data_IF_644562621919
#
_entry.id   IF_644562621919
#
_cell.length_a   1.000
_cell.length_b   1.000
_cell.length_c   1.000
_cell.angle_alpha   90.00
_cell.angle_beta   90.00
_cell.angle_gamma   90.00
#
_symmetry.space_group_name_H-M   'P 1'
#
loop_
_entity.id
_entity.type
_entity.pdbx_description
1 polymer ?
#
# COMPACT_ATOMS: atom_id res chain seq x y z
N UNK A 1 -17.98 -28.83 -10.23
CA UNK A 1 -18.31 -28.01 -11.04
C UNK A 1 -19.20 -27.18 -10.97
N UNK A 2 -20.47 -27.69 -11.48
CA UNK A 2 -21.69 -27.17 -11.66
C UNK A 2 -22.50 -26.24 -9.97
N UNK A 3 -21.81 -26.75 -9.27
CA UNK A 3 -22.23 -26.50 -7.75
C UNK A 3 -21.85 -24.77 -7.30
N UNK A 4 -20.38 -24.82 -8.30
CA UNK A 4 -19.43 -23.73 -7.76
C UNK A 4 -19.22 -22.76 -8.97
N UNK A 5 -19.20 -23.28 -10.19
CA UNK A 5 -19.67 -22.01 -11.49
C UNK A 5 -21.61 -21.32 -11.15
N UNK A 6 -22.05 -22.11 -10.81
CA UNK A 6 -23.30 -21.75 -10.92
C UNK A 6 -23.47 -20.49 -9.73
N UNK A 7 -22.91 -20.83 -8.65
CA UNK A 7 -22.45 -19.77 -7.29
C UNK A 7 -21.97 -18.75 -7.57
N UNK A 8 -21.10 -18.89 -8.52
CA UNK A 8 -20.68 -17.26 -9.17
C UNK A 8 -21.74 -16.62 -10.02
N UNK A 9 -22.18 -16.95 -10.60
CA UNK A 9 -23.29 -16.41 -11.15
C UNK A 9 -24.58 -15.93 -10.60
N UNK A 10 -25.08 -16.84 -9.78
CA UNK A 10 -26.06 -16.40 -8.45
C UNK A 10 -25.51 -14.87 -8.14
N UNK A 11 -24.44 -14.95 -7.55
CA UNK A 11 -23.69 -13.56 -6.53
C UNK A 11 -23.98 -12.85 -7.54
N UNK A 12 -23.47 -12.75 -9.35
CA UNK A 12 -23.50 -11.77 -9.90
C UNK A 12 -24.87 -11.17 -10.47
N UNK A 13 -25.66 -12.21 -10.56
CA UNK A 13 -26.63 -11.87 -10.82
C UNK A 13 -28.00 -11.25 -10.32
N UNK A 14 -28.33 -12.02 -8.76
CA UNK A 14 -28.97 -11.82 -8.02
C UNK A 14 -28.85 -10.74 -6.82
N UNK A 15 -27.30 -11.01 -6.53
CA UNK A 15 -26.52 -10.14 -5.67
C UNK A 15 -25.89 -8.47 -6.36
N UNK A 16 -26.27 -8.42 -7.78
CA UNK A 16 -25.17 -7.37 -8.35
C UNK A 16 -23.98 -6.99 -7.84
N UNK A 17 -23.06 -8.04 -7.64
CA UNK A 17 -21.93 -7.88 -7.19
C UNK A 17 -21.06 -7.57 -8.25
N UNK A 18 -19.83 -6.54 -8.41
CA UNK A 18 -19.16 -6.25 -9.59
C UNK A 18 -17.70 -7.25 -9.77
N UNK A 19 -17.83 -8.29 -8.99
CA UNK A 19 -16.46 -9.32 -9.00
C UNK A 19 -16.21 -10.18 -7.86
N UNK A 20 -15.67 -10.32 -7.96
CA UNK A 20 -14.93 -11.44 -6.92
C UNK A 20 -13.82 -11.85 -6.22
N UNK A 21 -13.04 -11.67 -4.74
CA UNK A 21 -12.04 -12.05 -4.37
C UNK A 21 -11.86 -13.45 -4.01
N UNK A 22 -11.02 -14.61 -4.74
CA UNK A 22 -11.17 -15.50 -4.40
C UNK A 22 -10.07 -15.96 -3.13
N UNK A 23 -10.31 -16.55 -2.27
CA UNK A 23 -9.81 -16.67 -1.18
C UNK A 23 -8.95 -17.83 -1.26
N UNK A 24 -8.14 -18.23 -0.50
CA UNK A 24 -6.88 -19.52 -0.43
C UNK A 24 -6.94 -19.83 -1.77
N UNK A 25 -6.58 -19.06 -2.65
CA UNK A 25 -5.91 -19.85 -4.14
C UNK A 25 -4.97 -20.57 -3.77
N UNK A 26 -3.80 -20.27 -3.05
CA UNK A 26 -2.43 -21.20 -3.22
C UNK A 26 -3.21 -22.32 -2.13
N UNK A 27 -3.76 -22.51 -1.57
CA UNK A 27 -4.40 -24.06 -1.19
C UNK A 27 -5.24 -24.52 -2.32
N UNK A 28 -5.93 -23.64 -3.20
CA UNK A 28 -6.37 -24.85 -4.57
C UNK A 28 -5.23 -25.08 -5.08
N UNK A 29 -4.34 -24.18 -5.71
CA UNK A 29 -3.11 -24.51 -6.72
C UNK A 29 -2.37 -25.85 -6.29
N UNK A 30 -1.94 -26.03 -5.17
CA UNK A 30 -0.92 -26.75 -4.61
C UNK A 30 -1.61 -28.22 -3.99
N UNK A 31 -1.58 -29.56 -4.15
CA UNK A 31 -1.81 -30.67 -3.18
C UNK A 31 -1.32 -30.36 -1.76
N UNK A 32 -0.24 -29.34 -1.33
CA UNK A 32 0.33 -29.31 -0.28
C UNK A 32 -0.66 -28.15 0.53
N UNK A 33 -1.05 -27.84 -0.37
CA UNK A 33 -1.42 -26.18 0.13
C UNK A 33 -0.82 -25.15 0.70
N UNK A 34 0.63 -25.21 0.09
CA UNK A 34 1.57 -23.92 0.43
C UNK A 34 2.00 -24.23 1.83
N UNK A 35 1.11 -25.09 2.53
CA UNK A 35 1.95 -25.97 3.47
C UNK A 35 3.15 -26.42 3.90
N UNK A 36 4.26 -25.58 4.85
CA UNK A 36 5.51 -26.15 5.04
C UNK A 36 6.16 -25.42 3.87
N UNK A 37 5.47 -24.88 2.41
CA UNK A 37 6.68 -24.68 1.57
C UNK A 37 7.17 -23.69 1.49
N UNK A 38 8.90 -22.92 1.33
CA UNK A 38 8.72 -21.52 1.09
C UNK A 38 9.23 -21.48 -0.32
N UNK A 39 8.26 -20.47 -0.90
CA UNK A 39 8.58 -20.82 -2.59
C UNK A 39 9.73 -19.73 -3.20
N UNK A 40 10.42 -20.20 -3.74
CA UNK A 40 12.27 -19.33 -3.76
C UNK A 40 11.59 -18.51 -5.49
N UNK A 41 10.93 -18.89 -5.97
CA UNK A 41 10.73 -18.35 -6.98
C UNK A 41 11.48 -19.53 -8.90
N UNK A 42 11.22 -20.20 -8.13
CA UNK A 42 11.84 -21.89 -9.15
C UNK A 42 11.02 -21.89 -9.73
N UNK A 43 10.82 -21.97 -10.99
CA UNK A 43 9.54 -22.55 -11.91
C UNK A 43 9.46 -23.96 -11.40
N UNK A 44 10.15 -24.85 -11.29
CA UNK A 44 9.51 -26.00 -10.63
C UNK A 44 8.76 -26.06 -9.49
N UNK A 45 8.44 -25.12 -8.57
CA UNK A 45 7.79 -25.26 -7.31
C UNK A 45 6.63 -25.08 -7.83
N UNK A 46 5.93 -24.26 -9.10
CA UNK A 46 4.77 -23.91 -9.73
C UNK A 46 4.55 -25.01 -10.18
N UNK A 47 5.33 -25.69 -11.27
CA UNK A 47 4.73 -26.47 -12.47
C UNK A 47 5.32 -28.06 -11.82
N UNK A 48 4.93 -28.59 -12.03
CA UNK A 48 5.17 -29.89 -11.56
C UNK A 48 3.79 -30.77 -11.22
N UNK A 49 4.04 -32.03 -10.53
CA UNK A 49 3.27 -32.93 -9.87
C UNK A 49 2.02 -32.43 -8.41
N UNK A 50 3.36 -31.18 -7.65
CA UNK A 50 2.25 -30.97 -7.11
C UNK A 50 1.48 -29.98 -6.87
N UNK A 51 1.16 -29.33 -8.57
CA UNK A 51 -0.17 -28.62 -8.66
C UNK A 51 -0.94 -29.17 -9.26
N UNK A 52 -2.01 -28.56 -8.26
CA UNK A 52 -3.88 -29.47 -9.08
C UNK A 52 -4.11 -28.33 -10.06
N UNK A 53 -3.79 -29.59 -11.06
CA UNK A 53 -4.49 -28.94 -12.67
C UNK A 53 -6.15 -29.25 -12.45
N UNK A 54 -6.99 -29.75 -11.27
CA UNK A 54 -8.27 -29.77 -11.76
C UNK A 54 -8.99 -28.61 -10.72
N UNK A 55 -8.37 -27.98 -10.21
CA UNK A 55 -8.22 -26.63 -9.55
C UNK A 55 -8.12 -25.60 -9.87
N UNK A 56 -6.99 -25.70 -11.05
CA UNK A 56 -6.70 -25.01 -12.01
C UNK A 56 -7.23 -24.17 -13.10
N UNK A 57 -7.93 -25.60 -13.49
CA UNK A 57 -9.00 -25.53 -14.51
C UNK A 57 -10.44 -25.32 -13.54
N UNK A 58 -10.75 -25.30 -12.74
CA UNK A 58 -11.90 -24.87 -12.24
C UNK A 58 -11.99 -22.91 -12.28
N UNK A 59 -10.50 -22.84 -11.74
CA UNK A 59 -10.16 -21.07 -11.55
C UNK A 59 -10.46 -20.30 -13.22
N UNK A 60 -9.72 -21.15 -13.99
CA UNK A 60 -9.68 -20.68 -15.53
C UNK A 60 -11.39 -20.41 -16.05
N UNK A 61 -12.15 -21.76 -15.62
CA UNK A 61 -13.47 -21.78 -15.69
C UNK A 61 -14.21 -20.96 -14.84
N UNK A 62 -14.03 -20.52 -13.96
CA UNK A 62 -14.98 -19.31 -13.15
C UNK A 62 -14.25 -17.90 -13.53
N UNK A 63 -13.50 -17.75 -14.09
CA UNK A 63 -12.77 -16.51 -14.68
C UNK A 63 -13.45 -16.35 -15.88
N UNK A 64 -13.53 -17.35 -16.65
CA UNK A 64 -13.88 -17.32 -17.97
C UNK A 64 -15.69 -17.19 -17.95
N UNK A 65 -16.53 -17.90 -16.96
CA UNK A 65 -17.65 -17.76 -16.76
C UNK A 65 -17.94 -16.07 -16.25
N UNK A 66 -17.01 -15.65 -15.61
CA UNK A 66 -17.82 -14.06 -14.98
C UNK A 66 -17.16 -13.49 -15.61
N UNK A 67 -15.89 -13.07 -16.39
CA UNK A 67 -15.72 -11.96 -18.16
C UNK A 67 -16.81 -12.43 -19.60
N UNK A 68 -17.15 -13.13 -19.09
CA UNK A 68 -18.32 -13.76 -20.76
C UNK A 68 -19.43 -13.06 -20.19
N UNK A 69 -20.23 -13.74 -18.91
CA UNK A 69 -21.44 -12.84 -18.65
C UNK A 69 -21.37 -11.36 -18.28
N UNK A 70 -20.62 -10.81 -17.59
CA UNK A 70 -19.84 -9.60 -16.99
C UNK A 70 -19.16 -9.36 -17.36
N UNK A 71 -18.62 -8.61 -18.27
CA UNK A 71 -17.28 -8.46 -19.01
C UNK A 71 -16.41 -7.24 -18.31
N UNK A 72 -17.45 -6.63 -17.12
CA UNK A 72 -17.03 -5.35 -15.99
C UNK A 72 -16.47 -6.15 -14.64
N UNK A 73 -16.67 -7.08 -14.79
CA UNK A 73 -16.35 -8.10 -13.55
C UNK A 73 -15.04 -8.01 -12.83
N UNK A 74 -14.68 -7.84 -12.04
CA UNK A 74 -13.15 -7.84 -11.52
C UNK A 74 -12.86 -9.27 -10.77
N UNK A 75 -12.15 -10.38 -10.86
CA UNK A 75 -11.42 -11.06 -10.22
C UNK A 75 -10.05 -10.82 -9.83
N UNK A 76 -9.98 -11.26 -8.42
CA UNK A 76 -8.94 -10.50 -7.37
C UNK A 76 -8.15 -12.21 -6.96
N UNK A 77 -6.96 -12.88 -6.54
CA UNK A 77 -6.74 -13.88 -6.54
C UNK A 77 -5.82 -13.91 -5.02
N UNK A 78 -6.39 -13.77 -3.76
CA UNK A 78 -5.65 -14.19 -2.71
C UNK A 78 -4.55 -15.62 -2.78
N UNK A 79 -3.32 -14.88 -3.03
CA UNK A 79 -2.54 -16.20 -3.52
C UNK A 79 -1.20 -15.57 -3.39
N UNK A 80 -0.27 -16.51 -2.33
CA UNK A 80 1.09 -16.00 -1.66
C UNK A 80 2.26 -16.67 -2.36
N UNK A 81 1.87 -17.51 -3.00
CA UNK A 81 3.13 -18.09 -3.75
C UNK A 81 3.53 -17.54 -4.59
N UNK A 82 2.99 -16.73 -5.76
CA UNK A 82 3.61 -15.83 -6.64
C UNK A 82 3.27 -16.67 -8.00
N UNK A 83 2.62 -17.72 -7.68
CA UNK A 83 2.21 -18.65 -9.76
C UNK A 83 2.51 -17.76 -10.65
N UNK A 84 3.18 -17.57 -11.33
CA UNK A 84 3.00 -17.16 -12.85
C UNK A 84 1.91 -17.15 -13.80
N UNK A 85 1.22 -16.01 -14.63
CA UNK A 85 0.43 -16.23 -15.55
C UNK A 85 -1.15 -16.20 -14.57
N UNK A 86 -0.83 -16.26 -13.35
CA UNK A 86 -2.29 -16.10 -13.08
C UNK A 86 -3.16 -15.33 -13.18
N UNK A 87 -2.29 -13.88 -13.32
CA UNK A 87 -2.97 -13.01 -13.84
C UNK A 87 -3.18 -12.38 -14.95
N UNK A 88 -2.47 -13.43 -15.55
CA UNK A 88 -2.69 -13.37 -17.64
C UNK A 88 -4.36 -13.86 -17.88
N UNK A 89 -4.61 -13.24 -19.16
CA UNK A 89 -5.67 -14.18 -19.76
C UNK A 89 -5.85 -15.07 -19.79
N UNK A 90 -7.21 -16.03 -20.27
CA UNK A 90 -7.16 -17.58 -20.46
C UNK A 90 -6.56 -17.85 -21.52
N UNK A 91 -6.91 -17.05 -22.95
CA UNK A 91 -6.28 -17.18 -24.09
C UNK A 91 -5.08 -17.17 -24.43
N UNK A 92 -4.79 -16.56 -23.45
CA UNK A 92 -2.86 -16.65 -23.26
C UNK A 92 -2.34 -17.99 -22.23
N UNK A 93 -2.72 -18.80 -21.73
CA UNK A 93 -2.59 -19.88 -21.20
C UNK A 93 -2.64 -19.74 -19.48
N UNK A 94 -3.15 -18.59 -19.12
CA UNK A 94 -3.28 -18.10 -18.09
C UNK A 94 -4.42 -18.44 -17.21
N UNK A 95 -4.51 -18.17 -15.69
CA UNK A 95 -5.76 -18.50 -15.18
C UNK A 95 -6.88 -17.73 -15.03
N UNK A 96 -6.39 -16.36 -15.79
CA UNK A 96 -7.83 -15.10 -16.18
C UNK A 96 -8.08 -14.25 -15.01
N UNK A 97 -7.32 -14.27 -14.02
CA UNK A 97 -7.47 -12.89 -12.51
C UNK A 97 -6.87 -12.38 -12.85
N UNK A 98 -7.52 -10.91 -12.83
CA UNK A 98 -7.74 -9.74 -13.13
C UNK A 98 -6.44 -9.45 -11.73
N UNK A 99 -6.82 -9.29 -10.97
CA UNK A 99 -5.37 -8.53 -9.91
C UNK A 99 -5.23 -10.25 -8.90
N UNK A 100 -3.95 -9.86 -8.36
CA UNK A 100 -3.62 -10.63 -7.20
C UNK A 100 -3.70 -9.82 -6.29
N UNK A 101 -3.35 -10.57 -5.02
CA UNK A 101 -3.07 -9.43 -3.41
C UNK A 101 -1.44 -9.51 -3.62
N UNK A 102 -0.79 -8.30 -3.08
CA UNK A 102 0.73 -8.26 -2.89
C UNK A 102 0.95 -8.37 -1.34
N UNK A 103 0.23 -9.78 -1.08
CA UNK A 103 0.74 -10.43 0.18
C UNK A 103 2.08 -10.37 0.91
N UNK A 104 2.97 -9.99 0.16
CA UNK A 104 4.45 -9.79 0.95
C UNK A 104 4.56 -8.45 1.60
N UNK A 105 3.85 -7.39 1.23
CA UNK A 105 4.37 -5.89 1.45
C UNK A 105 4.10 -5.46 3.16
N UNK A 106 2.72 -6.61 3.42
CA UNK A 106 2.07 -6.32 5.27
C UNK A 106 3.50 -6.59 6.07
N UNK A 107 4.12 -7.86 5.61
CA UNK A 107 4.98 -8.95 6.62
C UNK A 107 6.34 -8.39 6.75
N UNK A 108 6.70 -7.44 5.78
CA UNK A 108 7.61 -6.53 5.45
C UNK A 108 8.02 -5.21 6.56
N UNK A 109 5.87 -4.56 5.98
CA UNK A 109 6.08 -3.44 7.56
C UNK A 109 6.18 -4.11 8.92
N UNK A 110 5.43 -4.98 8.87
CA UNK A 110 5.15 -5.53 10.34
C UNK A 110 6.60 -5.98 11.39
N UNK A 111 7.58 -7.06 10.56
CA UNK A 111 8.99 -7.09 10.50
C UNK A 111 9.67 -5.75 10.73
N UNK A 112 9.36 -4.98 10.15
CA UNK A 112 10.34 -3.51 10.35
C UNK A 112 10.14 -2.99 11.69
N UNK A 113 8.73 -3.10 11.92
CA UNK A 113 8.11 -2.58 13.02
C UNK A 113 8.27 -3.06 14.39
N UNK A 114 8.38 -4.85 13.99
CA UNK A 114 8.56 -5.68 15.44
C UNK A 114 10.05 -5.71 15.67
N UNK A 115 10.76 -5.76 14.99
CA UNK A 115 12.00 -5.74 15.13
C UNK A 115 13.65 -5.16 14.65
N UNK A 116 13.26 -4.10 14.00
CA UNK A 116 13.99 -2.95 14.16
C UNK A 116 14.12 -1.64 14.36
N UNK A 117 15.02 -0.96 14.93
CA UNK A 117 15.11 0.45 15.22
C UNK A 117 15.07 1.40 14.21
N UNK A 118 14.10 2.36 13.81
CA UNK A 118 14.41 3.09 12.70
C UNK A 118 15.02 3.39 11.53
N UNK A 119 15.94 3.59 12.72
CA UNK A 119 17.73 3.84 11.63
C UNK A 119 18.04 2.89 11.56
N UNK A 120 17.59 1.41 11.69
CA UNK A 120 18.35 0.15 10.85
C UNK A 120 17.48 -0.39 10.11
N UNK A 121 16.29 0.53 9.07
CA UNK A 121 15.37 0.18 7.91
C UNK A 121 16.29 0.37 6.59
N UNK A 122 16.35 -0.54 6.07
CA UNK A 122 16.78 -0.76 4.89
C UNK A 122 15.91 -0.11 3.42
N UNK A 123 16.27 0.84 3.17
CA UNK A 123 15.24 1.40 2.06
C UNK A 123 15.23 0.60 0.80
N UNK A 124 16.32 0.65 0.64
CA UNK A 124 16.68 -0.40 -0.60
C UNK A 124 15.48 -1.33 -0.53
N UNK A 125 15.38 -2.73 0.68
CA UNK A 125 14.74 -4.18 1.02
C UNK A 125 13.30 -3.20 1.37
N UNK A 126 12.93 -2.48 1.64
CA UNK A 126 11.44 -1.93 1.57
C UNK A 126 11.19 -2.08 0.35
N UNK A 127 11.71 -0.63 -0.86
CA UNK A 127 11.44 -0.42 -2.17
C UNK A 127 11.45 -1.63 -2.92
N UNK A 128 12.34 -2.10 -2.81
CA UNK A 128 12.60 -4.14 -3.39
C UNK A 128 11.21 -4.58 -3.20
N UNK A 129 10.80 -4.87 -2.11
CA UNK A 129 9.78 -5.23 -1.93
C UNK A 129 8.24 -5.09 -2.41
N UNK A 130 8.24 -3.65 -2.29
CA UNK A 130 7.69 -2.53 -3.31
C UNK A 130 6.94 -2.99 -4.51
N UNK A 131 8.38 -2.79 -5.44
CA UNK A 131 8.23 -3.37 -6.71
C UNK A 131 8.86 -4.87 -7.14
N UNK A 132 9.00 -5.37 -6.63
CA UNK A 132 9.32 -6.89 -6.50
C UNK A 132 7.70 -8.04 -7.23
N UNK A 133 7.62 -7.35 -8.37
CA UNK A 133 6.69 -8.17 -8.92
C UNK A 133 6.72 -8.34 -10.53
N UNK A 134 5.53 -9.19 -10.74
CA UNK A 134 5.75 -9.82 -12.10
C UNK A 134 5.51 -8.71 -12.86
N UNK A 135 6.25 -8.34 -14.33
CA UNK A 135 5.53 -7.38 -15.21
C UNK A 135 4.11 -8.02 -16.15
N UNK A 136 3.40 -7.12 -16.38
CA UNK A 136 2.13 -7.37 -16.80
C UNK A 136 1.49 -8.12 -16.08
N UNK A 137 1.61 -8.49 -14.89
CA UNK A 137 0.22 -9.14 -13.86
C UNK A 137 0.41 -8.21 -13.16
N UNK A 138 -0.82 -7.59 -12.87
CA UNK A 138 -1.48 -6.82 -11.59
C UNK A 138 -1.84 -6.95 -10.72
N UNK A 139 -0.65 -5.99 -9.57
CA UNK A 139 -0.98 -6.51 -8.28
C UNK A 139 -2.42 -5.48 -7.26
N UNK A 140 -2.96 -5.74 -6.34
CA UNK A 140 -3.34 -4.87 -5.45
C UNK A 140 -2.60 -4.94 -4.07
N UNK A 141 -1.70 -3.59 -3.70
CA UNK A 141 -1.27 -3.35 -2.83
C UNK A 141 -2.19 -3.24 -1.18
N UNK A 142 -1.25 -3.29 -0.35
CA UNK A 142 -2.16 -2.94 0.89
C UNK A 142 -0.92 -2.62 1.93
N UNK A 143 -0.95 -1.83 3.02
CA UNK A 143 0.10 -1.46 4.00
C UNK A 143 -0.32 -2.88 5.12
N UNK A 144 -1.17 -3.10 5.30
CA UNK A 144 -1.83 -3.79 6.29
C UNK A 144 -3.12 -4.40 6.41
N UNK A 145 -3.63 -5.47 6.59
CA UNK A 145 -5.27 -6.18 6.25
C UNK A 145 -6.11 -6.58 7.46
N UNK A 146 -7.10 -7.08 7.24
CA UNK A 146 -7.74 -7.97 8.19
C UNK A 146 -6.65 -8.92 9.08
N UNK A 147 -6.08 -9.51 8.41
CA UNK A 147 -4.72 -10.51 8.60
C UNK A 147 -4.16 -10.03 9.56
N UNK A 148 -3.15 -8.93 9.81
CA UNK A 148 -2.79 -7.79 10.91
C UNK A 148 -3.39 -7.78 12.12
N UNK A 149 -4.81 -7.17 11.51
CA UNK A 149 -5.76 -6.41 12.74
C UNK A 149 -6.59 -7.62 13.49
N UNK A 150 -6.59 -8.99 12.96
CA UNK A 150 -7.03 -10.05 14.26
C UNK A 150 -5.77 -9.93 15.24
N UNK A 151 -6.44 -10.29 16.69
CA UNK A 151 -6.11 -11.07 17.96
C UNK A 151 -4.75 -11.85 17.45
N UNK A 152 -3.88 -11.52 18.24
CA UNK A 152 -2.47 -12.33 17.94
C UNK A 152 -1.01 -11.19 17.29
N UNK A 153 -1.79 -10.19 16.44
CA UNK A 153 -1.16 -9.28 16.01
C UNK A 153 -1.38 -7.78 16.44
N UNK A 154 -0.58 -6.61 15.91
CA UNK A 154 -1.36 -5.41 15.82
C UNK A 154 -0.98 -4.58 15.31
N UNK A 155 -2.18 -3.97 14.56
CA UNK A 155 -2.73 -2.89 13.45
C UNK A 155 -0.86 -2.15 13.43
N UNK A 156 -0.83 -1.48 12.67
CA UNK A 156 0.35 -0.53 11.72
C UNK A 156 0.62 0.42 13.45
N UNK A 157 -1.12 1.16 13.00
CA UNK A 157 -1.16 2.03 14.29
C UNK A 157 -0.52 1.71 15.65
N UNK A 158 -1.10 0.58 16.23
CA UNK A 158 -0.63 0.15 17.18
C UNK A 158 0.66 -0.44 17.78
N UNK A 159 1.23 -0.64 16.05
CA UNK A 159 2.85 -1.11 16.39
C UNK A 159 4.00 0.43 16.66
N UNK A 160 2.93 1.58 15.87
CA UNK A 160 3.50 2.82 15.94
C UNK A 160 3.48 3.82 17.58
N UNK A 161 2.22 3.58 17.92
CA UNK A 161 1.97 4.37 18.96
C UNK A 161 1.91 4.22 20.27
N UNK A 162 2.01 2.53 20.00
CA UNK A 162 1.67 1.39 21.48
C UNK A 162 0.38 1.97 22.93
N UNK A 163 1.21 2.15 23.80
CA UNK A 163 0.29 2.63 24.65
C UNK A 163 -0.06 3.97 25.30
N UNK A 164 0.53 4.93 24.34
CA UNK A 164 -0.05 6.71 23.72
C UNK A 164 -1.02 6.58 22.79
N UNK A 165 -1.86 5.73 21.97
CA UNK A 165 -2.14 5.49 21.30
C UNK A 165 -3.81 5.77 22.26
N UNK A 166 -4.00 5.19 23.44
CA UNK A 166 -5.01 5.48 24.69
C UNK A 166 -5.14 6.95 25.62
N UNK A 167 -3.64 7.85 25.75
CA UNK A 167 -3.69 8.78 26.33
C UNK A 167 -3.43 10.08 25.83
N UNK A 168 -2.36 10.00 24.31
CA UNK A 168 -1.97 10.94 23.75
C UNK A 168 -2.30 11.62 22.46
N UNK A 169 -3.50 10.59 22.24
CA UNK A 169 -4.15 11.37 20.75
C UNK A 169 -5.25 12.25 20.57
N UNK A 170 -5.67 12.92 21.99
CA UNK A 170 -6.32 14.09 22.29
C UNK A 170 -5.55 15.31 21.23
N UNK A 171 -5.77 16.27 20.39
CA UNK A 171 -5.45 17.35 19.93
C UNK A 171 -4.69 18.66 21.31
N UNK A 172 -5.00 18.51 22.78
CA UNK A 172 -5.41 19.01 23.68
C UNK A 172 -4.05 18.59 24.67
N UNK A 173 -3.36 17.13 24.30
CA UNK A 173 -2.71 16.60 25.07
C UNK A 173 -1.35 17.27 24.29
N UNK A 174 0.01 16.79 25.10
CA UNK A 174 1.06 16.99 24.58
C UNK A 174 1.36 16.00 23.48
N UNK A 175 1.91 16.53 21.99
CA UNK A 175 2.61 15.68 21.37
C UNK A 175 3.66 14.72 21.85
N UNK A 176 3.71 13.59 22.52
CA UNK A 176 5.26 13.11 22.63
C UNK A 176 5.58 12.66 21.51
N UNK A 177 7.01 12.34 21.53
CA UNK A 177 7.92 11.98 20.64
C UNK A 177 7.39 10.92 20.09
N UNK A 178 6.61 9.76 20.21
CA UNK A 178 6.11 8.85 20.10
C UNK A 178 5.26 8.91 19.53
N UNK A 179 3.72 10.17 19.56
CA UNK A 179 2.42 9.84 18.78
C UNK A 179 3.25 10.49 17.32
N UNK A 180 3.87 11.51 17.27
CA UNK A 180 4.54 12.50 16.52
C UNK A 180 5.00 11.35 15.12
N UNK A 181 6.16 10.40 15.94
CA UNK A 181 6.30 9.18 15.18
C UNK A 181 5.41 8.34 14.23
N UNK A 182 4.34 8.24 15.04
CA UNK A 182 3.60 7.34 14.71
C UNK A 182 2.45 8.45 13.80
N UNK A 183 2.32 9.47 14.18
CA UNK A 183 1.54 10.12 12.94
C UNK A 183 2.63 10.37 11.39
N UNK A 184 3.32 10.48 11.66
CA UNK A 184 4.06 10.65 10.86
C UNK A 184 4.42 9.32 10.12
N UNK A 185 4.99 7.86 10.10
CA UNK A 185 5.03 6.78 10.28
C UNK A 185 4.23 6.20 9.46
N UNK A 186 2.89 6.47 10.01
CA UNK A 186 1.47 5.60 9.23
C UNK A 186 0.95 6.19 8.00
N UNK A 187 1.29 7.73 7.71
CA UNK A 187 1.22 8.46 6.77
C UNK A 187 2.07 8.06 5.30
N UNK A 188 3.19 7.80 6.04
CA UNK A 188 4.47 7.51 5.01
C UNK A 188 4.08 5.96 4.55
N UNK A 189 4.12 5.22 5.27
CA UNK A 189 4.25 3.39 5.15
C UNK A 189 3.01 3.39 4.02
N UNK A 190 1.64 4.10 4.33
CA UNK A 190 0.63 3.79 3.65
C UNK A 190 0.77 5.02 2.21
N UNK A 191 1.17 5.37 2.11
CA UNK A 191 1.74 6.73 0.82
C UNK A 191 2.64 6.06 -0.42
N UNK A 192 3.71 5.46 0.45
CA UNK A 192 5.00 4.27 -0.50
C UNK A 192 3.89 3.23 -0.65
N UNK A 193 3.03 2.46 -0.08
CA UNK A 193 2.33 1.43 -0.20
C UNK A 193 1.93 1.55 -1.35
N UNK A 194 1.07 2.84 -1.57
CA UNK A 194 -0.09 2.73 -2.12
C UNK A 194 0.64 3.62 -3.84
N UNK A 195 1.79 4.35 -3.70
CA UNK A 195 2.22 4.99 -4.86
C UNK A 195 3.13 4.14 -5.57
N UNK A 196 3.94 2.85 -4.56
CA UNK A 196 4.78 2.11 -5.31
C UNK A 196 4.36 0.45 -5.45
N UNK A 197 3.54 -0.01 -4.67
CA UNK A 197 3.26 -1.38 -4.91
C UNK A 197 2.56 -1.94 -5.30
N UNK A 198 1.47 -1.40 -6.63
CA UNK A 198 0.83 -2.03 -7.58
C UNK A 198 0.13 -1.54 -8.08
N UNK A 199 -0.81 -2.18 -9.09
CA UNK A 199 -2.01 -1.08 -9.33
C UNK A 199 -3.10 -1.16 -9.32
N UNK A 200 -3.29 -1.28 -7.93
CA UNK A 200 -4.57 -1.48 -7.02
C UNK A 200 -4.10 -1.21 -6.13
N UNK A 201 -5.25 -0.43 -4.87
CA UNK A 201 -5.14 -0.05 -3.55
C UNK A 201 -6.03 -0.98 -2.76
N UNK A 202 -5.76 -1.32 -1.56
CA UNK A 202 -6.86 -2.21 -0.60
C UNK A 202 -6.68 -1.34 0.52
N UNK A 203 -7.85 -0.88 1.69
CA UNK A 203 -7.51 -0.56 3.06
C UNK A 203 -8.47 -1.42 3.63
N UNK A 204 -8.33 -2.17 4.92
CA UNK A 204 -8.96 -2.30 5.20
C UNK A 204 -9.88 -1.77 6.75
N UNK A 205 -11.01 -1.49 6.85
CA UNK A 205 -12.32 -0.78 8.07
C UNK A 205 -11.34 -0.62 8.99
N UNK A 206 -10.99 0.73 9.03
CA UNK A 206 -10.72 1.39 9.68
C UNK A 206 -8.99 2.10 10.19
N UNK A 207 -8.77 1.01 9.35
CA UNK A 207 -6.72 1.25 9.10
C UNK A 207 -6.33 2.92 8.31
N UNK A 208 -7.54 3.25 7.47
CA UNK A 208 -7.11 4.27 7.20
C UNK A 208 -7.15 5.65 8.17
N UNK A 209 -7.73 5.39 9.38
CA UNK A 209 -7.72 6.15 10.33
C UNK A 209 -6.79 6.04 11.48
N UNK A 210 -6.09 4.55 11.16
CA UNK A 210 -5.02 4.53 12.81
C UNK A 210 -6.03 4.13 13.27
N UNK A 211 -7.41 2.82 13.52
CA UNK A 211 -7.83 2.30 14.69
C UNK A 211 -6.80 1.74 15.87
N UNK A 212 -7.30 2.10 16.69
CA UNK A 212 -6.24 1.29 18.14
C UNK A 212 -6.68 -0.22 18.35
N UNK A 213 -6.44 -0.54 19.13
CA UNK A 213 -6.63 -2.04 19.07
C UNK A 213 -6.13 -3.37 18.28
N UNK A 214 -7.16 -3.93 18.66
CA UNK A 214 -7.68 -4.96 17.25
C UNK A 214 -8.68 -5.69 17.33
N UNK A 215 -8.92 -6.45 16.52
CA UNK A 215 -10.18 -7.26 16.32
C UNK A 215 -10.43 -8.89 16.85
N UNK A 216 -11.08 -8.64 17.63
CA UNK A 216 -10.76 -10.32 17.90
C UNK A 216 -12.48 -10.53 18.57
N UNK A 217 -12.61 -11.36 17.63
CA UNK A 217 -14.17 -12.52 17.91
C UNK A 217 -14.54 -12.97 18.77
N UNK A 218 -15.88 -13.10 19.48
CA UNK A 218 -16.48 -14.07 20.83
C UNK A 218 -16.12 -15.34 20.48
N UNK A 219 -15.07 -15.98 21.77
CA UNK A 219 -14.80 -17.37 21.19
C UNK A 219 -14.32 -17.84 23.12
N UNK A 220 -14.39 -18.92 23.34
CA UNK A 220 -14.02 -19.32 24.36
C UNK A 220 -13.23 -18.99 25.62
N UNK A 221 -11.73 -18.69 24.38
CA UNK A 221 -10.74 -17.74 24.72
C UNK A 221 -10.84 -16.25 25.29
N UNK A 222 -11.73 -15.53 24.81
CA UNK A 222 -12.05 -14.49 25.50
C UNK A 222 -13.45 -14.32 26.24
N UNK A 223 -13.91 -15.32 26.71
CA UNK A 223 -15.38 -15.49 27.16
C UNK A 223 -16.46 -14.59 26.65
N UNK A 224 -16.67 -15.28 24.98
CA UNK A 224 -17.57 -14.80 24.24
C UNK A 224 -17.32 -13.09 24.15
N UNK A 225 -16.46 -12.69 24.49
CA UNK A 225 -16.59 -11.08 24.55
C UNK A 225 -16.66 -10.75 22.75
N UNK A 226 -18.10 -9.79 23.20
CA UNK A 226 -17.84 -8.38 21.89
C UNK A 226 -17.09 -7.34 21.95
N UNK A 227 -16.37 -6.91 23.02
CA UNK A 227 -15.59 -5.64 23.01
C UNK A 227 -15.11 -5.14 22.16
N UNK A 228 -13.95 -6.04 21.00
CA UNK A 228 -13.14 -6.00 20.63
C UNK A 228 -13.65 -6.43 18.67
N UNK A 229 -14.67 -7.04 18.95
CA UNK A 229 -15.64 -7.43 17.44
C UNK A 229 -16.20 -5.97 17.17
N UNK A 230 -15.68 -5.21 16.98
CA UNK A 230 -16.11 -3.58 16.61
C UNK A 230 -15.38 -2.43 15.72
N UNK A 231 -15.87 -1.88 15.57
CA UNK A 231 -15.58 -0.41 14.82
C UNK A 231 -15.55 1.04 15.63
N UNK A 232 -14.34 1.99 16.02
CA UNK A 232 -14.72 2.73 16.75
C UNK A 232 -14.62 4.09 15.68
N UNK A 233 -15.77 4.58 15.34
CA UNK A 233 -15.82 5.38 13.92
C UNK A 233 -16.25 6.98 14.47
N UNK A 234 -16.26 6.73 15.28
CA UNK A 234 -16.94 7.89 16.31
C UNK A 234 -15.36 8.82 16.72
N UNK A 235 -13.85 8.19 16.80
CA UNK A 235 -12.86 8.10 16.63
C UNK A 235 -12.13 9.60 15.72
N UNK A 236 -12.31 9.30 14.34
CA UNK A 236 -11.55 10.03 13.53
C UNK A 236 -13.04 11.70 13.19
N UNK A 237 -14.43 11.14 13.82
CA UNK A 237 -15.22 12.09 13.82
C UNK A 237 -15.23 13.11 15.14
N UNK A 238 -14.40 12.91 16.13
CA UNK A 238 -14.31 13.74 17.39
C UNK A 238 -13.20 14.69 16.85
N UNK A 239 -13.79 16.12 16.65
CA UNK A 239 -12.47 16.95 16.70
C UNK A 239 -11.42 17.28 17.66
N UNK A 240 -11.41 16.67 19.02
CA UNK A 240 -10.58 16.95 19.96
C UNK A 240 -9.57 15.82 19.79
N UNK A 241 -9.45 14.90 18.87
CA UNK A 241 -8.36 13.72 18.47
C UNK A 241 -7.87 13.73 17.02
N UNK A 242 -6.47 12.97 17.15
CA UNK A 242 -5.75 13.24 16.11
C UNK A 242 -6.05 12.41 15.25
N UNK A 243 -7.13 11.43 15.55
CA UNK A 243 -7.02 9.87 14.30
C UNK A 243 -8.11 10.98 12.99
N UNK A 244 -8.51 12.12 13.25
CA UNK A 244 -9.51 12.73 12.36
C UNK A 244 -8.07 13.17 11.12
N UNK A 245 -6.87 13.66 11.49
CA UNK A 245 -5.94 13.73 10.55
C UNK A 245 -4.96 12.83 10.13
N UNK A 246 -5.17 11.53 10.49
CA UNK A 246 -4.84 10.23 9.70
C UNK A 246 -5.99 9.72 8.53
N UNK A 247 -7.42 10.72 8.88
CA UNK A 247 -8.56 9.92 8.13
C UNK A 247 -8.04 11.18 7.11
N UNK A 248 -7.97 12.21 7.01
CA UNK A 248 -7.65 13.11 6.02
C UNK A 248 -6.65 13.11 4.95
N UNK A 249 -5.87 12.47 6.07
CA UNK A 249 -4.77 12.01 5.19
C UNK A 249 -5.31 11.27 3.95
N UNK A 250 -5.64 9.98 4.27
CA UNK A 250 -6.26 9.18 3.36
C UNK A 250 -7.20 9.54 2.40
N UNK A 251 -7.77 10.55 2.81
CA UNK A 251 -8.74 11.46 2.19
C UNK A 251 -8.09 12.07 1.07
N UNK A 252 -7.10 12.82 1.38
CA UNK A 252 -6.28 13.38 0.59
C UNK A 252 -5.22 12.28 -0.72
N UNK A 253 -5.30 11.65 0.05
CA UNK A 253 -4.03 10.29 -0.87
C UNK A 253 -5.34 10.09 -1.99
N UNK A 254 -6.18 9.69 -1.54
CA UNK A 254 -7.56 8.66 -2.69
C UNK A 254 -7.71 9.96 -3.69
N UNK A 255 -7.98 11.21 -3.10
CA UNK A 255 -8.40 12.31 -4.05
C UNK A 255 -7.22 12.01 -5.28
N UNK A 256 -5.79 12.43 -4.31
CA UNK A 256 -4.48 12.92 -5.18
C UNK A 256 -4.69 11.86 -6.13
N UNK A 257 -4.78 10.26 -5.98
CA UNK A 257 -4.96 9.14 -6.98
C UNK A 257 -5.82 9.17 -8.06
N UNK A 258 -6.97 9.55 -7.74
CA UNK A 258 -8.17 9.66 -8.58
C UNK A 258 -7.98 10.95 -9.70
N UNK A 259 -6.90 11.86 -9.00
CA UNK A 259 -6.62 12.95 -10.18
C UNK A 259 -5.22 12.85 -11.11
N UNK A 260 -4.21 12.11 -10.43
CA UNK A 260 -3.07 11.77 -11.09
C UNK A 260 -3.02 10.25 -11.57
N UNK A 261 -3.91 9.59 -11.50
CA UNK A 261 -4.36 8.42 -11.79
C UNK A 261 -2.50 7.72 -11.66
N UNK A 262 -1.80 7.59 -11.02
CA UNK A 262 -0.79 7.00 -10.73
C UNK A 262 -0.86 5.45 -10.47
N UNK A 263 -2.36 4.77 -10.37
CA UNK A 263 -1.92 3.29 -9.79
C UNK A 263 -2.23 3.00 -11.28
N UNK A 264 -2.92 3.31 -12.61
CA UNK A 264 -2.69 3.19 -13.81
C UNK A 264 -1.68 2.92 -14.45
N UNK A 265 -0.82 4.01 -14.25
CA UNK A 265 0.33 4.30 -14.87
C UNK A 265 1.25 3.16 -14.91
N UNK A 266 1.71 2.85 -16.27
CA UNK A 266 2.99 2.03 -16.63
C UNK A 266 4.46 2.28 -16.31
N UNK A 267 4.37 3.54 -16.23
CA UNK A 267 6.13 4.29 -15.79
C UNK A 267 6.45 4.54 -14.66
N UNK A 268 7.52 3.73 -13.84
CA UNK A 268 7.52 4.21 -12.82
C UNK A 268 9.03 4.05 -12.60
N UNK A 269 9.74 5.31 -12.14
CA UNK A 269 10.83 5.25 -12.20
C UNK A 269 12.01 5.51 -10.84
N UNK A 270 12.49 4.82 -10.11
CA UNK A 270 12.91 4.66 -8.24
C UNK A 270 14.30 5.77 -8.83
N UNK A 271 14.47 6.94 -8.65
CA UNK A 271 15.65 7.36 -9.00
C UNK A 271 16.84 7.04 -7.62
N UNK A 272 16.69 7.20 -6.26
CA UNK A 272 16.77 7.38 -4.91
C UNK A 272 16.14 6.03 -4.55
N UNK A 273 17.45 5.56 -3.58
CA UNK A 273 17.09 4.77 -2.54
C UNK A 273 18.61 5.08 -1.79
N UNK A 274 18.73 6.28 -0.98
CA UNK A 274 19.82 6.80 -0.17
C UNK A 274 19.99 5.87 1.30
N UNK A 275 20.48 4.77 1.59
CA UNK A 275 20.54 4.38 3.20
C UNK A 275 20.83 5.31 3.70
N UNK A 276 21.92 6.05 3.90
CA UNK A 276 22.45 6.81 4.58
C UNK A 276 21.65 8.15 5.22
N UNK A 277 21.16 8.73 4.10
CA UNK A 277 20.18 9.53 4.51
C UNK A 277 18.51 9.62 4.77
N UNK A 278 18.47 8.19 4.42
CA UNK A 278 17.30 7.38 4.46
C UNK A 278 16.40 7.97 3.57
N UNK A 279 17.01 8.49 2.48
CA UNK A 279 15.63 9.17 1.82
C UNK A 279 15.20 8.18 0.65
N UNK A 280 14.04 8.27 0.01
CA UNK A 280 13.67 7.59 -1.21
C UNK A 280 12.73 8.49 -2.06
N UNK A 281 13.46 8.52 -3.12
CA UNK A 281 12.58 9.45 -4.97
C UNK A 281 12.56 8.52 -5.81
N UNK A 282 11.19 8.66 -6.28
CA UNK A 282 11.02 8.20 -7.19
C UNK A 282 9.51 8.90 -8.20
N UNK A 283 9.87 8.82 -9.31
CA UNK A 283 8.34 9.26 -10.82
C UNK A 283 7.59 8.24 -10.65
N UNK A 284 6.45 8.70 -10.69
CA UNK A 284 5.11 7.55 -11.10
C UNK A 284 4.13 8.39 -11.84
N UNK A 285 3.71 7.68 -13.23
CA UNK A 285 2.67 8.26 -13.63
C UNK A 285 3.20 9.24 -14.91
N UNK A 286 2.34 9.72 -15.63
CA UNK A 286 2.70 10.90 -16.58
C UNK A 286 2.48 12.16 -16.53
N UNK A 287 1.77 12.55 -15.37
CA UNK A 287 1.69 13.60 -14.89
C UNK A 287 3.03 14.36 -14.31
N UNK A 288 3.88 13.74 -14.36
CA UNK A 288 5.64 14.17 -14.03
C UNK A 288 5.54 13.80 -12.08
N UNK A 289 4.73 13.18 -11.73
CA UNK A 289 4.79 12.81 -10.36
C UNK A 289 6.02 12.79 -9.41
N UNK A 290 6.76 13.55 -8.61
CA UNK A 290 7.87 13.07 -7.74
C UNK A 290 7.25 12.69 -6.59
N UNK A 291 7.72 11.86 -6.34
CA UNK A 291 7.55 11.59 -4.30
C UNK A 291 8.72 11.42 -3.93
N UNK A 292 8.33 11.78 -2.68
CA UNK A 292 10.05 12.30 -1.88
C UNK A 292 9.79 11.98 -0.57
N UNK A 293 10.56 11.03 -0.06
CA UNK A 293 10.17 10.03 1.49
C UNK A 293 11.41 10.34 1.94
N UNK A 294 11.42 10.79 3.24
CA UNK A 294 12.46 11.31 3.89
C UNK A 294 11.84 10.64 5.43
N UNK A 295 12.57 9.18 5.66
CA UNK A 295 12.76 8.64 6.59
C UNK A 295 13.65 8.39 7.86
N UNK A 296 14.63 9.61 7.60
CA UNK A 296 15.54 9.58 8.46
C UNK A 296 14.75 10.25 10.01
N UNK A 297 15.13 9.71 10.77
CA UNK A 297 14.40 9.71 12.27
C UNK A 297 14.57 11.28 12.94
N UNK A 298 15.49 12.08 12.69
CA UNK A 298 16.24 13.89 12.86
C UNK A 298 16.54 14.36 12.06
N UNK A 299 17.35 13.98 11.03
CA UNK A 299 17.85 14.82 9.98
C UNK A 299 16.47 15.22 8.58
N UNK A 300 16.86 16.32 9.24
CA UNK A 300 16.30 17.47 7.69
C UNK A 300 17.24 18.21 6.72
N UNK A 301 17.29 17.50 5.54
CA UNK A 301 18.13 18.20 4.77
C UNK A 301 17.34 19.61 3.90
N UNK A 302 17.91 20.67 3.77
CA UNK A 302 17.40 21.82 3.40
C UNK A 302 17.46 21.87 1.65
N UNK A 303 18.63 21.39 1.28
CA UNK A 303 19.14 21.81 0.17
C UNK A 303 19.33 20.59 -0.93
N UNK A 304 18.36 19.36 -0.36
CA UNK A 304 18.57 18.18 -0.95
C UNK A 304 18.53 17.89 -2.39
N UNK A 305 19.05 18.10 -3.29
CA UNK A 305 18.91 17.99 -4.76
C UNK A 305 18.66 16.57 -5.33
N UNK A 306 17.36 16.10 -5.97
CA UNK A 306 16.44 15.19 -6.36
C UNK A 306 16.52 15.52 -8.23
N UNK A 307 16.57 14.57 -8.70
CA UNK A 307 16.55 13.91 -10.30
C UNK A 307 14.90 14.21 -10.81
N UNK A 308 14.95 14.78 -11.93
CA UNK A 308 13.24 14.77 -12.42
C UNK A 308 13.34 14.33 -14.26
N UNK A 309 12.44 13.60 -14.67
CA UNK A 309 12.30 12.97 -16.06
C UNK A 309 12.01 14.44 -16.72
N UNK A 310 11.61 15.63 -16.15
CA UNK A 310 10.46 16.81 -17.48
C UNK A 310 10.74 17.83 -17.12
N UNK A 311 11.29 18.57 -17.84
CA UNK A 311 11.47 20.11 -17.39
C UNK A 311 10.49 20.67 -17.30
N UNK A 312 10.53 21.65 -16.08
CA UNK A 312 9.24 22.64 -15.72
C UNK A 312 8.93 23.05 -14.20
N UNK A 313 7.75 23.34 -14.05
CA UNK A 313 7.15 23.61 -12.57
C UNK A 313 6.57 22.79 -12.04
N UNK A 314 6.77 22.06 -10.91
CA UNK A 314 6.44 21.79 -9.63
C UNK A 314 5.92 21.96 -8.82
N UNK A 315 4.45 21.83 -8.35
CA UNK A 315 4.14 22.11 -7.57
C UNK A 315 3.37 21.31 -6.22
N UNK A 316 3.63 21.73 -5.21
CA UNK A 316 3.17 20.42 -4.07
C UNK A 316 1.96 19.83 -4.39
N UNK A 317 1.45 18.38 -4.26
CA UNK A 317 0.01 18.43 -4.30
C UNK A 317 -0.22 17.22 -3.68
N UNK A 318 0.58 16.75 -2.42
CA UNK A 318 0.77 16.03 -1.18
C UNK A 318 1.83 16.61 -0.38
N UNK A 319 1.96 16.64 1.17
CA UNK A 319 2.53 17.14 2.04
C UNK A 319 1.72 16.74 2.99
N UNK A 320 2.92 15.51 3.94
CA UNK A 320 2.30 15.13 5.38
C UNK A 320 2.91 15.88 6.51
N UNK A 321 3.71 16.80 6.15
CA UNK A 321 4.06 17.88 7.06
C UNK A 321 3.17 18.87 6.96
N UNK A 322 2.04 19.04 6.19
CA UNK A 322 1.40 20.30 6.51
C UNK A 322 0.43 20.08 7.54
N UNK A 323 0.08 20.98 9.06
CA UNK A 323 -0.61 21.24 9.56
C UNK A 323 -1.88 20.73 9.58
N UNK A 324 -2.66 20.60 8.22
CA UNK A 324 -4.20 19.69 8.09
C UNK A 324 -4.08 18.11 8.57
N UNK A 325 -3.08 17.89 8.24
CA UNK A 325 -2.86 16.18 8.61
C UNK A 325 -1.53 16.25 9.93
N UNK A 326 -1.70 17.25 10.67
CA UNK A 326 -0.99 17.12 11.68
C UNK A 326 0.04 17.41 12.15
N UNK A 327 0.94 17.59 10.89
CA UNK A 327 2.24 17.74 10.40
C UNK A 327 3.19 18.99 10.97
N UNK A 328 4.62 19.45 10.99
CA UNK A 328 4.92 20.84 11.43
C UNK A 328 4.53 21.61 10.94
N UNK A 329 4.29 21.63 9.90
CA UNK A 329 4.21 22.72 9.25
C UNK A 329 5.69 23.43 8.54
N UNK A 330 6.87 22.55 8.22
CA UNK A 330 7.72 23.03 7.72
C UNK A 330 8.11 23.65 6.05
N UNK A 331 7.17 22.55 5.81
CA UNK A 331 7.04 22.90 4.48
C UNK A 331 5.51 23.97 4.01
N UNK A 332 5.94 24.52 2.50
CA UNK A 332 4.89 25.34 2.51
C UNK A 332 3.78 24.02 1.05
N UNK A 333 2.76 24.52 1.22
CA UNK A 333 1.51 23.98 0.04
C UNK A 333 1.81 24.54 -0.97
N UNK A 334 2.15 26.09 -0.94
CA UNK A 334 2.36 27.37 -1.93
C UNK A 334 3.96 26.98 -2.70
N UNK A 335 4.76 26.48 -2.04
CA UNK A 335 6.04 25.72 -2.82
C UNK A 335 5.94 25.78 -4.28
N UNK A 336 6.45 26.51 -5.16
CA UNK A 336 6.92 25.75 -6.69
C UNK A 336 8.43 25.89 -6.88
N UNK A 337 8.51 24.59 -7.43
CA UNK A 337 10.15 24.26 -7.79
C UNK A 337 10.60 24.27 -9.20
N UNK A 338 11.41 24.84 -9.69
CA UNK A 338 11.90 25.18 -10.86
C UNK A 338 13.08 24.10 -11.07
N UNK A 339 12.51 23.24 -12.03
CA UNK A 339 13.39 22.35 -12.71
C UNK A 339 14.75 23.56 -13.65
N UNK A 340 16.02 22.78 -13.16
CA UNK A 340 17.27 22.86 -13.85
C UNK A 340 17.91 22.05 -14.72
N UNK A 341 18.67 22.41 -16.15
CA UNK A 341 18.88 21.45 -16.67
C UNK A 341 20.73 21.00 -16.45
N UNK A 342 20.65 20.08 -15.11
CA UNK A 342 21.40 19.85 -14.07
C UNK A 342 20.99 18.05 -14.40
N UNK A 343 22.02 17.28 -14.41
CA UNK A 343 21.22 15.80 -14.69
C UNK A 343 21.99 15.32 -13.24
N UNK A 344 21.13 14.65 -12.59
CA UNK A 344 20.91 14.01 -11.12
C UNK A 344 20.46 12.71 -10.95
N UNK A 345 20.62 11.75 -10.36
CA UNK A 345 20.13 10.84 -9.44
C UNK A 345 19.36 9.96 -11.48
N UNK A 346 20.76 10.10 -12.23
CA UNK A 346 20.16 9.62 -13.87
C UNK A 346 18.96 10.02 -14.57
N UNK A 347 18.59 11.26 -13.96
CA UNK A 347 17.63 11.65 -14.59
C UNK A 347 18.42 12.83 -15.53
N UNK A 348 17.38 13.41 -16.61
CA UNK A 348 17.77 14.80 -17.36
C UNK A 348 17.91 16.43 -16.58
N UNK A 349 16.80 15.94 -15.65
CA UNK A 349 17.17 17.75 -14.93
C UNK A 349 16.84 17.34 -13.48
N UNK A 350 16.91 18.57 -12.76
CA UNK A 350 16.88 18.74 -11.13
C UNK A 350 16.46 19.80 -10.54
N UNK A 351 16.22 19.48 -9.21
CA UNK A 351 16.22 21.30 -8.59
C UNK A 351 16.08 20.70 -6.74
N UNK A 352 16.81 21.39 -6.18
CA UNK A 352 16.50 21.38 -4.61
C UNK A 352 15.37 21.01 -4.13
N UNK A 353 15.20 20.59 -2.85
CA UNK A 353 14.44 20.50 -2.05
C UNK A 353 14.50 20.96 -0.87
N UNK A 354 13.80 21.41 0.36
CA UNK A 354 13.95 21.09 1.59
C UNK A 354 12.75 19.48 2.30
N UNK A 355 13.37 19.12 2.60
CA UNK A 355 12.68 17.44 3.32
C UNK A 355 12.87 17.41 4.68
N UNK A 356 12.39 17.40 5.27
CA UNK A 356 11.92 17.77 7.23
C UNK A 356 12.13 16.09 7.07
N UNK A 357 12.50 15.58 8.10
CA UNK A 357 12.65 14.72 8.54
C UNK A 357 11.09 13.62 8.74
N UNK A 358 11.26 12.32 8.56
CA UNK A 358 9.98 12.28 8.74
C UNK A 358 8.19 12.91 7.96
N UNK A 359 9.29 12.90 7.12
CA UNK A 359 8.06 13.43 6.34
C UNK A 359 7.89 12.99 4.57
N UNK A 360 6.66 13.11 3.74
CA UNK A 360 6.58 12.81 2.16
C UNK A 360 6.31 14.21 1.59
N UNK A 361 6.45 14.59 0.51
CA UNK A 361 6.03 15.30 -0.44
C UNK A 361 6.09 14.67 -1.85
N UNK A 362 5.13 15.02 -2.36
CA UNK A 362 4.28 14.77 -3.82
C UNK A 362 4.42 15.65 -4.62
N UNK A 363 5.19 15.73 -5.74
CA UNK A 363 4.90 17.05 -6.62
C UNK A 363 4.42 16.58 -7.84
N UNK A 364 3.50 17.38 -8.57
CA UNK A 364 3.51 17.48 -9.67
C UNK A 364 3.86 18.46 -11.13
N UNK A 365 3.96 17.89 -11.84
CA UNK A 365 4.67 19.06 -13.48
C UNK A 365 3.37 20.13 -13.31
N UNK A 366 3.60 21.16 -13.45
CA UNK A 366 1.95 22.08 -14.05
C UNK A 366 2.15 22.89 -15.10
N UNK A 367 3.62 23.06 -16.01
CA UNK A 367 3.72 23.90 -17.00
C UNK A 367 5.31 24.42 -17.28
N UNK A 368 5.55 25.35 -18.07
CA UNK A 368 6.81 25.30 -18.19
C UNK A 368 7.78 26.28 -17.53
N UNK A 369 9.14 26.08 -17.13
CA UNK A 369 9.98 26.77 -16.68
C UNK A 369 9.61 28.25 -17.04
N UNK A 370 8.94 28.51 -18.36
CA UNK A 370 9.09 29.89 -18.49
C UNK A 370 7.71 30.99 -18.52
#
# INVERSE_FOLDING_TARGET
>A
MRFLLSNIRYWLEEFKFDGFRFDGVSSMLYHSHGIGHAFSGTYNEYFGLATDTESFNYLQLANYVSQTLYPESITIAEEVSGMPTLCRPIAEGGAGFDYRLAMAIPDVWIKLLKEKQDEDWNVGDITWTLINRRWSEKNIAYSESHDQALVGDKTIAHWLFDSDIYTHMSVLAERTPRVERGLALHKMIRLLTYALGGEGWLNFEGNEFGHPEWLDFPRAGNNDSYHYARRLFYLPEDDTLRYKYLNAWDQAMNACEEKYKWLSATNTFLSRRHEGDKVVVFERGDHGLLFIFNFHTNKSFADYRIGCGRCGKYKVVLNSDSKSFDGLGRTSDKQVFLSEDIKWDERPFSFNVYTPCRSVLVLALTGDVN
#
